data_IF_728924883741
#
_entry.id   IF_728924883741
#
_cell.length_a   1.000
_cell.length_b   1.000
_cell.length_c   1.000
_cell.angle_alpha   90.00
_cell.angle_beta   90.00
_cell.angle_gamma   90.00
#
_symmetry.space_group_name_H-M   'P 1'
#
loop_
_entity.id
_entity.type
_entity.pdbx_description
1 polymer ?
#
# COMPACT_ATOMS: atom_id res chain seq x y z
N UNK A 1 -29.44 -15.16 -18.90
CA UNK A 1 -29.22 -14.47 -17.93
C UNK A 1 -27.48 -14.80 -18.05
N UNK A 2 -26.92 -13.90 -17.92
CA UNK A 2 -25.43 -14.02 -17.82
C UNK A 2 -24.84 -14.81 -16.79
N UNK A 3 -23.74 -15.80 -17.12
CA UNK A 3 -23.27 -17.08 -16.51
C UNK A 3 -23.05 -16.53 -14.62
N UNK A 4 -23.52 -17.13 -13.52
CA UNK A 4 -23.28 -16.48 -12.48
C UNK A 4 -21.23 -16.95 -12.18
N UNK A 5 -20.83 -17.58 -13.11
CA UNK A 5 -19.44 -18.18 -12.80
C UNK A 5 -18.49 -17.06 -13.58
N UNK A 6 -17.64 -16.86 -12.35
CA UNK A 6 -16.32 -16.33 -12.49
C UNK A 6 -15.56 -17.19 -13.71
N UNK A 7 -14.77 -16.85 -14.89
CA UNK A 7 -14.08 -16.57 -16.10
C UNK A 7 -12.80 -16.81 -15.21
N UNK A 8 -11.62 -17.62 -15.35
CA UNK A 8 -10.15 -18.38 -15.13
C UNK A 8 -9.75 -18.32 -16.21
N UNK A 9 -8.37 -17.78 -16.00
CA UNK A 9 -6.95 -18.31 -17.11
C UNK A 9 -5.69 -18.25 -15.49
N UNK A 10 -5.06 -19.36 -16.41
CA UNK A 10 -4.21 -20.08 -16.17
C UNK A 10 -2.69 -19.15 -15.60
N UNK A 11 -1.90 -19.38 -14.53
CA UNK A 11 -1.32 -18.58 -14.75
C UNK A 11 0.41 -19.48 -13.67
N UNK A 12 1.00 -20.34 -15.09
CA UNK A 12 1.72 -21.16 -14.60
C UNK A 12 2.92 -20.69 -13.71
N UNK A 13 3.43 -19.70 -14.20
CA UNK A 13 4.41 -18.92 -14.18
C UNK A 13 4.30 -17.63 -13.46
N UNK A 14 5.73 -17.36 -12.48
CA UNK A 14 5.43 -16.28 -11.23
C UNK A 14 5.30 -14.87 -12.62
N UNK A 15 4.60 -13.84 -11.94
CA UNK A 15 4.28 -12.48 -12.90
C UNK A 15 5.13 -11.62 -12.52
N UNK A 16 6.02 -12.08 -11.94
CA UNK A 16 7.47 -10.81 -11.56
C UNK A 16 8.78 -11.40 -12.30
N UNK A 17 9.10 -12.77 -11.82
CA UNK A 17 10.32 -12.92 -12.48
C UNK A 17 9.92 -14.51 -13.82
N UNK A 18 9.07 -14.75 -13.24
CA UNK A 18 8.56 -15.50 -14.86
C UNK A 18 9.14 -17.63 -14.26
N UNK A 19 9.60 -17.82 -13.41
CA UNK A 19 9.75 -18.60 -12.52
C UNK A 19 8.52 -19.20 -12.13
N UNK A 20 8.53 -20.83 -12.58
CA UNK A 20 7.71 -21.84 -11.89
C UNK A 20 6.70 -21.59 -10.52
N UNK A 21 5.66 -21.71 -11.00
CA UNK A 21 4.38 -21.29 -9.91
C UNK A 21 4.67 -22.99 -8.78
N UNK A 22 4.67 -22.86 -7.49
CA UNK A 22 4.35 -24.25 -6.54
C UNK A 22 3.13 -24.01 -5.98
N UNK A 23 2.08 -25.09 -5.97
CA UNK A 23 0.91 -24.50 -5.49
C UNK A 23 1.34 -24.53 -3.44
N UNK A 24 1.13 -23.33 -3.11
CA UNK A 24 0.88 -22.81 -2.16
C UNK A 24 -0.66 -23.32 -0.77
N UNK A 25 -1.61 -22.86 -1.69
CA UNK A 25 -2.93 -23.06 -0.73
C UNK A 25 -4.06 -23.23 -1.97
N UNK A 26 -4.91 -23.97 -1.82
CA UNK A 26 -5.82 -24.66 -1.94
C UNK A 26 -7.43 -24.50 -1.73
N UNK A 27 -8.15 -24.60 -2.40
CA UNK A 27 -9.50 -23.96 -2.33
C UNK A 27 -9.79 -23.19 -1.08
N UNK A 28 -8.90 -22.29 -1.03
CA UNK A 28 -9.22 -20.79 -0.05
C UNK A 28 -10.94 -20.16 -0.28
N UNK A 29 -11.40 -19.30 0.30
CA UNK A 29 -12.11 -18.78 0.80
C UNK A 29 -12.23 -17.05 0.81
N UNK A 30 -13.15 -16.33 0.84
CA UNK A 30 -13.48 -14.92 0.82
C UNK A 30 -14.02 -14.67 2.48
N UNK A 31 -12.94 -14.69 3.40
CA UNK A 31 -13.09 -14.43 4.56
C UNK A 31 -13.62 -12.90 5.18
N UNK A 32 -13.40 -12.61 4.24
CA UNK A 32 -13.88 -10.56 4.46
C UNK A 32 -14.94 -10.25 3.80
N UNK A 33 -15.62 -10.75 2.73
CA UNK A 33 -16.71 -10.38 1.83
C UNK A 33 -17.60 -11.14 1.46
N UNK A 34 -17.17 -12.32 1.85
CA UNK A 34 -17.96 -13.60 1.00
C UNK A 34 -18.07 -13.72 -0.39
N UNK A 35 -17.21 -13.38 -1.25
CA UNK A 35 -17.56 -13.25 -2.83
C UNK A 35 -17.54 -15.40 -2.96
N UNK A 36 -18.30 -15.42 -3.13
CA UNK A 36 -18.78 -17.37 -3.19
C UNK A 36 -17.43 -17.47 -4.78
N UNK A 37 -17.28 -19.29 -4.19
CA UNK A 37 -16.16 -20.33 -4.59
C UNK A 37 -14.96 -19.90 -3.99
N UNK A 38 -14.01 -20.67 -4.70
CA UNK A 38 -12.70 -21.29 -3.86
C UNK A 38 -11.66 -20.88 -5.06
N UNK A 39 -10.54 -20.61 -4.47
CA UNK A 39 -9.47 -20.21 -4.84
C UNK A 39 -8.26 -20.64 -4.81
N UNK A 40 -7.09 -20.39 -5.38
CA UNK A 40 -5.92 -21.50 -5.47
C UNK A 40 -4.49 -20.68 -5.65
N UNK A 41 -3.96 -20.64 -4.79
CA UNK A 41 -2.72 -19.67 -4.49
C UNK A 41 -1.76 -20.23 -5.03
N UNK A 42 -0.38 -19.72 -5.90
CA UNK A 42 0.48 -20.51 -6.53
C UNK A 42 1.79 -19.31 -5.48
N UNK A 43 2.86 -20.13 -5.40
CA UNK A 43 3.80 -19.29 -4.49
C UNK A 43 5.19 -19.39 -5.61
N UNK A 44 5.72 -18.61 -5.91
CA UNK A 44 7.29 -18.83 -6.63
C UNK A 44 8.07 -19.51 -6.46
N UNK A 45 8.67 -20.37 -7.20
CA UNK A 45 9.75 -21.60 -7.12
C UNK A 45 11.11 -20.48 -6.22
N UNK A 46 11.21 -19.54 -7.00
CA UNK A 46 12.26 -18.55 -7.23
C UNK A 46 12.43 -18.09 -5.75
N UNK A 47 12.79 -18.67 -4.47
CA UNK A 47 12.98 -18.23 -3.29
C UNK A 47 13.43 -16.71 -2.52
N UNK A 48 13.87 -16.14 -3.53
CA UNK A 48 14.67 -14.40 -3.19
C UNK A 48 13.47 -14.02 -3.75
N UNK A 49 12.75 -14.23 -5.31
CA UNK A 49 11.53 -13.13 -5.50
C UNK A 49 10.35 -13.53 -4.25
N UNK A 50 10.22 -14.42 -4.10
CA UNK A 50 9.04 -14.73 -3.03
C UNK A 50 7.40 -14.43 -3.35
N UNK A 51 7.14 -14.18 -4.51
CA UNK A 51 5.85 -13.55 -4.75
C UNK A 51 4.92 -14.24 -4.70
N UNK A 52 3.39 -14.55 -4.15
CA UNK A 52 2.23 -15.39 -4.43
C UNK A 52 1.46 -14.90 -5.16
N UNK A 53 0.42 -15.96 -6.13
CA UNK A 53 -0.61 -15.25 -6.64
C UNK A 53 -1.98 -16.04 -6.83
N UNK A 54 -2.94 -15.66 -6.98
CA UNK A 54 -4.08 -16.62 -7.91
C UNK A 54 -3.52 -17.36 -8.93
N UNK A 55 -3.80 -18.51 -8.40
CA UNK A 55 -3.57 -19.78 -10.08
C UNK A 55 -4.40 -20.76 -9.79
N UNK A 56 -5.59 -21.09 -10.86
CA UNK A 56 -5.96 -19.94 -11.49
C UNK A 56 -6.45 -18.65 -11.40
N UNK A 57 -6.40 -17.42 -11.99
CA UNK A 57 -6.39 -16.12 -11.53
C UNK A 57 -7.85 -15.60 -12.48
N UNK A 58 -8.73 -14.84 -11.92
CA UNK A 58 -10.10 -14.28 -12.70
C UNK A 58 -9.37 -13.87 -14.29
N UNK A 59 -10.13 -14.16 -14.79
CA UNK A 59 -10.44 -12.89 -16.07
C UNK A 59 -9.92 -11.40 -16.18
N UNK A 60 -9.30 -10.78 -16.76
CA UNK A 60 -9.90 -9.34 -16.65
C UNK A 60 -11.18 -8.90 -16.48
N UNK A 61 -12.12 -9.25 -17.33
CA UNK A 61 -13.18 -8.36 -17.07
C UNK A 61 -13.91 -9.42 -16.01
N UNK A 62 -13.78 -10.04 -15.54
CA UNK A 62 -14.39 -10.49 -14.31
C UNK A 62 -14.07 -9.80 -12.82
N UNK A 63 -12.89 -8.97 -12.98
CA UNK A 63 -12.15 -8.75 -11.53
C UNK A 63 -13.57 -7.28 -10.98
N UNK A 64 -14.35 -6.57 -11.54
CA UNK A 64 -15.11 -5.87 -11.27
C UNK A 64 -16.05 -6.32 -10.52
N UNK A 65 -16.31 -7.89 -10.75
CA UNK A 65 -17.06 -8.65 -9.84
C UNK A 65 -16.94 -8.82 -8.23
N UNK A 66 -15.91 -8.91 -8.10
CA UNK A 66 -15.46 -8.96 -6.70
C UNK A 66 -15.00 -7.69 -5.98
N UNK A 67 -15.63 -6.74 -6.37
CA UNK A 67 -15.92 -5.47 -5.95
C UNK A 67 -17.54 -5.37 -5.72
N UNK A 68 -18.32 -5.78 -6.01
CA UNK A 68 -20.06 -6.04 -6.00
C UNK A 68 -19.81 -5.51 -4.40
N UNK A 69 -19.71 -6.07 -3.81
CA UNK A 69 -19.77 -5.92 -1.96
C UNK A 69 -19.28 -5.36 -1.35
N UNK A 70 -17.67 -4.77 -2.10
CA UNK A 70 -17.04 -3.61 -1.41
C UNK A 70 -17.40 -2.40 -1.42
N UNK A 71 -17.40 -2.29 -0.03
CA UNK A 71 -17.41 -0.77 0.22
C UNK A 71 -16.43 -0.51 1.06
N UNK A 72 -15.91 1.02 0.42
CA UNK A 72 -14.86 1.61 1.27
C UNK A 72 -15.26 3.40 1.44
N UNK A 73 -16.57 3.31 1.56
CA UNK A 73 -16.75 4.61 1.95
C UNK A 73 -16.86 4.88 3.05
N UNK A 74 -16.26 5.39 3.97
CA UNK A 74 -15.36 6.09 4.92
C UNK A 74 -14.90 7.80 4.58
N UNK A 75 -16.09 8.61 5.41
CA UNK A 75 -15.77 9.88 5.07
C UNK A 75 -14.71 10.24 5.64
N UNK A 76 -13.47 11.25 5.12
CA UNK A 76 -12.68 11.78 5.34
C UNK A 76 -12.77 12.96 6.63
N UNK A 77 -12.03 12.01 7.79
CA UNK A 77 -11.84 12.73 8.96
C UNK A 77 -10.74 13.82 8.98
N UNK A 78 -11.23 15.34 8.48
CA UNK A 78 -10.08 16.10 8.93
C UNK A 78 -9.83 16.64 10.03
N UNK A 79 -8.43 15.49 10.41
CA UNK A 79 -8.25 16.17 12.26
C UNK A 79 -7.49 17.33 12.16
N UNK A 80 -8.26 18.43 12.08
CA UNK A 80 -7.40 19.68 12.44
C UNK A 80 -7.01 19.56 14.03
N UNK A 81 -5.64 19.31 14.08
CA UNK A 81 -5.09 19.45 15.28
C UNK A 81 -4.22 21.04 14.92
N UNK A 82 -4.46 21.94 15.50
CA UNK A 82 -4.05 23.25 15.80
C UNK A 82 -2.98 23.34 16.84
N UNK A 83 -2.57 22.88 17.29
CA UNK A 83 -1.68 22.99 18.37
C UNK A 83 -0.48 22.63 18.35
N UNK A 84 0.64 23.90 18.21
CA UNK A 84 1.86 23.54 18.25
C UNK A 84 2.50 22.00 19.70
N UNK A 85 2.19 20.69 19.58
CA UNK A 85 2.41 20.05 20.67
C UNK A 85 4.22 19.62 20.05
N UNK A 86 4.78 19.48 21.59
CA UNK A 86 5.92 18.64 21.06
C UNK A 86 5.99 17.23 20.30
N UNK A 87 4.53 16.42 20.17
CA UNK A 87 4.82 15.48 19.08
C UNK A 87 5.11 16.39 17.51
N UNK A 88 4.01 17.63 17.07
CA UNK A 88 4.05 17.85 16.03
C UNK A 88 5.50 18.63 15.61
N UNK A 89 6.45 19.08 16.87
CA UNK A 89 7.87 19.76 16.62
C UNK A 89 8.87 18.33 16.16
N UNK A 90 8.92 17.18 16.78
CA UNK A 90 9.09 16.05 16.50
C UNK A 90 8.71 15.54 14.99
N UNK A 91 7.40 15.37 14.46
CA UNK A 91 6.77 15.03 13.17
C UNK A 91 7.56 15.69 12.17
N UNK A 92 7.52 17.18 12.47
CA UNK A 92 8.07 18.12 11.37
C UNK A 92 9.43 17.99 11.29
N UNK A 93 10.37 17.37 12.33
CA UNK A 93 11.80 17.37 11.98
C UNK A 93 12.07 15.65 10.99
N UNK A 94 11.07 15.21 11.59
CA UNK A 94 11.19 13.45 10.62
C UNK A 94 10.39 14.10 9.44
N UNK A 95 10.08 14.28 9.11
CA UNK A 95 9.54 14.99 7.52
C UNK A 95 10.86 15.53 7.09
N UNK A 96 11.00 17.03 7.23
CA UNK A 96 12.26 17.36 7.29
C UNK A 96 13.82 16.75 6.94
N UNK A 97 13.74 15.87 7.93
CA UNK A 97 14.98 15.75 7.30
C UNK A 97 15.13 13.81 7.33
N UNK A 98 14.00 13.35 6.40
CA UNK A 98 13.84 11.77 6.08
C UNK A 98 13.35 12.23 4.60
N UNK A 99 12.42 13.47 3.93
CA UNK A 99 11.61 13.45 3.30
C UNK A 99 11.79 14.77 2.52
N UNK A 100 12.51 16.02 3.46
CA UNK A 100 13.24 17.20 2.78
C UNK A 100 11.66 18.42 2.61
N UNK A 101 10.63 18.19 3.52
CA UNK A 101 9.84 19.09 3.73
C UNK A 101 10.42 20.16 4.40
N UNK A 102 9.36 20.98 4.20
CA UNK A 102 9.79 22.53 4.75
C UNK A 102 9.81 22.55 6.41
N UNK A 103 10.71 23.13 7.29
CA UNK A 103 10.33 23.38 8.66
C UNK A 103 10.69 24.88 9.09
N UNK A 104 9.62 25.61 9.55
CA UNK A 104 10.03 26.74 10.57
C UNK A 104 11.45 26.46 11.47
N UNK A 105 12.02 25.87 11.82
CA UNK A 105 12.98 25.71 12.91
C UNK A 105 14.01 25.00 12.28
N UNK A 106 15.22 26.04 13.08
CA UNK A 106 16.57 25.82 12.63
C UNK A 106 17.20 24.31 12.26
N UNK A 107 18.55 23.95 11.44
CA UNK A 107 18.95 22.78 11.16
C UNK A 107 19.06 22.13 12.61
N UNK A 108 19.58 22.05 13.64
CA UNK A 108 20.10 21.81 14.97
C UNK A 108 18.99 21.49 15.71
N UNK A 109 17.92 22.11 15.49
CA UNK A 109 16.47 21.86 16.37
C UNK A 109 15.88 20.39 15.54
N UNK A 110 15.78 20.88 14.49
CA UNK A 110 15.15 19.45 13.63
C UNK A 110 15.82 18.14 14.00
N UNK A 111 17.28 18.70 13.73
CA UNK A 111 18.32 17.36 14.00
C UNK A 111 17.94 16.90 15.48
N UNK A 112 18.39 17.27 16.72
CA UNK A 112 17.66 17.08 17.78
C UNK A 112 16.20 16.27 17.64
N UNK A 113 15.04 16.43 17.31
CA UNK A 113 14.18 16.20 17.23
C UNK A 113 13.64 14.81 16.45
N UNK A 114 14.53 14.57 15.57
CA UNK A 114 14.78 14.35 14.52
C UNK A 114 15.20 12.45 15.29
N UNK A 115 16.28 13.01 15.43
CA UNK A 115 17.06 11.87 17.15
C UNK A 115 16.03 11.20 17.89
N UNK A 116 15.40 12.06 18.78
CA UNK A 116 14.31 12.04 19.89
C UNK A 116 13.27 10.93 18.92
N UNK A 117 12.94 10.93 18.06
CA UNK A 117 12.33 10.10 16.97
C UNK A 117 12.03 8.82 17.02
N UNK A 118 13.93 8.09 16.51
CA UNK A 118 14.30 7.07 17.01
C UNK A 118 13.88 6.08 18.51
N UNK A 119 13.21 6.93 19.39
CA UNK A 119 13.16 6.19 20.68
C UNK A 119 11.55 5.43 20.35
N UNK A 120 10.73 6.04 19.27
CA UNK A 120 9.71 4.58 19.47
C UNK A 120 9.57 5.20 17.68
N UNK A 121 10.26 4.07 17.31
CA UNK A 121 10.34 3.81 15.79
C UNK A 121 9.29 3.16 15.04
N UNK A 122 7.91 2.87 15.39
CA UNK A 122 6.89 2.67 14.84
C UNK A 122 6.18 3.84 14.93
N UNK A 123 6.54 5.10 15.91
CA UNK A 123 5.55 6.16 15.84
C UNK A 123 6.38 7.24 14.89
N UNK A 124 7.96 6.88 14.36
CA UNK A 124 8.38 7.78 13.40
C UNK A 124 7.92 7.66 12.05
N UNK A 125 8.06 5.63 11.72
CA UNK A 125 7.86 5.26 10.69
C UNK A 125 6.19 5.71 10.14
N UNK A 126 5.33 5.39 11.42
CA UNK A 126 3.64 6.21 10.62
C UNK A 126 4.13 7.66 10.36
N UNK A 127 4.83 8.63 10.52
CA UNK A 127 4.84 9.98 9.75
C UNK A 127 5.55 9.69 8.75
N UNK A 128 6.16 9.17 8.60
CA UNK A 128 7.05 9.13 7.01
C UNK A 128 5.72 8.38 6.07
N UNK A 129 5.07 7.14 6.64
CA UNK A 129 4.03 6.24 5.83
C UNK A 129 2.87 7.38 5.45
N UNK A 130 2.30 8.18 6.29
CA UNK A 130 1.54 9.39 6.45
C UNK A 130 1.93 10.42 5.12
N UNK A 131 2.93 10.38 5.04
CA UNK A 131 3.64 10.98 3.89
C UNK A 131 3.63 10.17 2.45
N UNK A 132 3.57 8.91 2.11
CA UNK A 132 3.70 8.37 1.75
C UNK A 132 5.02 7.79 1.07
N UNK A 133 6.00 7.92 2.09
CA UNK A 133 7.77 7.91 2.00
C UNK A 133 7.98 8.71 0.50
N UNK A 134 7.16 9.76 0.06
CA UNK A 134 7.08 10.83 -1.05
C UNK A 134 8.13 11.67 -0.75
N UNK A 135 9.52 11.93 -1.78
CA UNK A 135 9.98 12.94 -0.84
C UNK A 135 9.59 14.65 -0.82
N UNK A 136 9.59 15.76 -0.43
CA UNK A 136 8.95 17.48 -0.66
C UNK A 136 9.21 17.50 -1.94
N UNK A 137 8.51 17.82 -3.10
CA UNK A 137 8.48 18.73 -3.69
C UNK A 137 7.34 20.23 -3.94
N UNK A 138 7.59 21.05 -3.98
CA UNK A 138 6.47 22.33 -3.40
C UNK A 138 6.35 22.60 -4.92
N UNK A 139 5.14 22.45 -5.42
CA UNK A 139 4.22 22.45 -6.59
C UNK A 139 4.99 21.81 -7.36
N UNK A 140 5.09 20.77 -6.90
CA UNK A 140 5.05 19.03 -8.14
C UNK A 140 4.06 18.50 -8.17
N UNK A 141 4.05 17.73 -9.10
CA UNK A 141 2.50 17.39 -10.27
C UNK A 141 3.11 16.16 -9.42
N UNK A 142 1.86 15.52 -8.17
CA UNK A 142 1.68 14.18 -8.02
C UNK A 142 1.10 13.81 -8.44
N UNK A 143 0.88 12.43 -9.18
CA UNK A 143 -0.04 11.46 -9.51
C UNK A 143 -0.77 10.50 -8.17
N UNK A 144 -1.70 10.52 -7.84
CA UNK A 144 -2.30 9.01 -6.88
C UNK A 144 -3.34 7.94 -7.32
N UNK A 145 -2.55 7.21 -8.10
CA UNK A 145 -3.01 5.93 -8.30
C UNK A 145 -4.08 5.13 -7.40
N UNK A 146 -5.08 5.25 -7.64
CA UNK A 146 -5.83 3.79 -6.35
C UNK A 146 -6.84 5.57 -5.60
N UNK A 147 -7.13 6.53 -5.70
CA UNK A 147 -7.24 8.02 -4.57
C UNK A 147 -8.30 7.93 -3.94
N UNK A 148 -9.04 6.44 -4.34
CA UNK A 148 -10.61 6.49 -3.75
C UNK A 148 -10.79 7.89 -3.52
N UNK A 149 -11.77 8.01 -1.69
CA UNK A 149 -12.29 9.49 -1.83
C UNK A 149 -11.46 10.52 -2.06
N UNK A 150 -9.70 10.42 -2.31
CA UNK A 150 -9.31 11.52 -1.86
C UNK A 150 -8.18 12.23 -0.55
N UNK A 151 -8.78 11.27 0.31
CA UNK A 151 -8.06 11.02 1.60
C UNK A 151 -6.47 11.41 1.84
N UNK A 152 -5.82 10.74 0.86
CA UNK A 152 -4.52 10.65 0.67
C UNK A 152 -3.97 12.14 -0.18
N UNK A 153 -5.04 12.21 -1.48
CA UNK A 153 -4.92 13.70 -2.17
C UNK A 153 -5.03 14.46 -1.14
N UNK A 154 -5.71 15.01 -0.27
CA UNK A 154 -5.66 15.89 0.81
C UNK A 154 -4.90 16.08 1.32
N UNK A 155 -3.63 14.84 1.88
CA UNK A 155 -2.69 14.83 2.60
C UNK A 155 -1.45 15.48 1.84
N UNK A 156 -1.30 15.15 0.86
CA UNK A 156 0.17 15.66 -0.23
C UNK A 156 -0.14 17.35 -0.76
N UNK A 157 -2.14 17.48 -0.76
CA UNK A 157 -1.78 18.65 -0.87
C UNK A 157 -1.35 19.97 0.11
N UNK A 158 -1.86 19.51 1.38
CA UNK A 158 -1.64 20.25 2.73
C UNK A 158 0.32 19.80 2.75
N UNK A 159 0.51 19.08 1.92
CA UNK A 159 2.29 18.95 2.00
C UNK A 159 3.18 19.75 1.18
N UNK A 160 2.08 20.36 -0.14
CA UNK A 160 2.58 21.37 -1.08
C UNK A 160 2.78 20.59 -2.55
N UNK A 161 2.19 19.84 -2.70
CA UNK A 161 1.62 18.84 -3.97
C UNK A 161 0.52 19.68 -4.70
N UNK A 162 0.92 19.57 -5.76
CA UNK A 162 -0.41 19.45 -6.84
C UNK A 162 -0.60 18.33 -7.42
N UNK A 163 -1.93 17.73 -6.62
CA UNK A 163 -2.50 16.56 -6.73
C UNK A 163 -3.20 15.96 -7.66
N UNK A 164 -3.66 15.36 -8.59
CA UNK A 164 -4.41 14.42 -9.74
C UNK A 164 -4.55 13.02 -8.86
N UNK A 165 -5.58 12.60 -9.10
CA UNK A 165 -6.56 11.10 -8.56
C UNK A 165 -6.78 10.40 -9.63
N UNK A 166 -6.54 9.19 -9.67
CA UNK A 166 -7.14 8.13 -10.34
C UNK A 166 -7.62 7.16 -9.82
N UNK A 167 -9.08 6.26 -9.65
CA UNK A 167 -9.53 5.06 -9.27
C UNK A 167 -10.54 4.47 -10.16
N UNK A 168 -11.25 3.41 -10.49
CA UNK A 168 -11.99 2.59 -11.10
C UNK A 168 -13.08 3.00 -10.07
N UNK A 169 -13.09 3.41 -8.76
CA UNK A 169 -14.66 3.38 -8.53
C UNK A 169 -15.25 4.48 -8.35
N UNK A 170 -16.64 4.87 -9.37
CA UNK A 170 -17.07 6.08 -9.70
C UNK A 170 -17.54 6.69 -8.57
N UNK A 171 -18.15 6.06 -7.59
CA UNK A 171 -18.47 6.44 -6.11
C UNK A 171 -17.34 7.13 -5.56
N UNK A 172 -15.75 6.58 -5.49
CA UNK A 172 -15.09 7.25 -4.81
C UNK A 172 -14.75 8.31 -5.28
N UNK A 173 -14.50 8.63 -7.04
CA UNK A 173 -14.11 9.64 -7.18
C UNK A 173 -15.09 11.01 -7.43
N UNK A 174 -16.28 10.42 -7.26
CA UNK A 174 -17.38 11.37 -7.15
C UNK A 174 -17.21 12.14 -5.40
N UNK A 175 -17.14 11.60 -4.57
CA UNK A 175 -17.21 11.80 -3.51
C UNK A 175 -15.55 13.13 -3.33
N UNK A 176 -14.13 12.05 -4.00
CA UNK A 176 -13.09 13.13 -4.21
C UNK A 176 -13.22 14.63 -4.91
N UNK A 177 -14.37 13.97 -5.84
CA UNK A 177 -14.44 15.66 -6.44
C UNK A 177 -15.52 17.00 -6.15
N UNK A 178 -16.12 16.23 -5.00
CA UNK A 178 -17.36 17.10 -4.30
C UNK A 178 -16.50 17.85 -2.93
N UNK A 179 -14.98 17.18 -2.65
CA UNK A 179 -13.97 17.54 -1.58
C UNK A 179 -13.31 18.55 -2.59
N UNK A 180 -13.62 19.29 -3.84
CA UNK A 180 -12.72 19.79 -4.57
C UNK A 180 -11.45 19.14 -4.88
N UNK A 181 -11.42 18.08 -5.48
CA UNK A 181 -10.25 17.46 -5.74
C UNK A 181 -10.11 17.06 -7.48
N UNK A 182 -9.18 17.17 -7.99
CA UNK A 182 -8.75 16.97 -9.59
C UNK A 182 -8.77 15.24 -9.45
N UNK A 183 -9.54 14.78 -9.80
CA UNK A 183 -9.94 13.60 -9.58
C UNK A 183 -10.74 12.29 -11.06
N UNK A 184 -9.91 11.52 -11.59
CA UNK A 184 -10.79 10.93 -12.72
C UNK A 184 -10.92 9.42 -12.55
N UNK A 185 -12.00 8.99 -13.17
CA UNK A 185 -12.55 7.61 -12.82
C UNK A 185 -11.93 6.70 -13.98
N UNK A 186 -11.08 5.77 -13.71
CA UNK A 186 -10.57 4.69 -14.40
C UNK A 186 -9.45 4.05 -14.13
N UNK A 187 -8.84 3.65 -14.80
CA UNK A 187 -7.52 3.03 -14.63
C UNK A 187 -6.04 3.58 -15.36
N UNK A 188 -5.03 3.54 -15.23
CA UNK A 188 -3.54 4.45 -16.07
C UNK A 188 -3.67 4.47 -17.20
N UNK A 189 -4.41 3.46 -18.01
CA UNK A 189 -4.18 3.39 -19.06
C UNK A 189 -5.00 4.42 -20.21
N UNK A 190 -6.46 4.15 -19.26
CA UNK A 190 -7.67 4.91 -20.21
C UNK A 190 -7.47 6.53 -19.77
N UNK A 191 -6.44 6.94 -19.37
CA UNK A 191 -6.55 8.51 -19.31
C UNK A 191 -5.40 9.01 -19.91
N UNK A 192 -4.83 8.27 -20.11
CA UNK A 192 -3.05 8.44 -21.07
C UNK A 192 -2.92 9.69 -21.19
N UNK A 193 -1.90 10.09 -19.92
CA UNK A 193 -0.83 11.07 -19.08
C UNK A 193 -0.10 11.19 -20.40
N UNK A 194 0.48 12.21 -20.71
CA UNK A 194 1.52 12.62 -21.54
C UNK A 194 2.86 11.98 -20.74
N UNK A 195 4.44 12.00 -22.24
CA UNK A 195 5.07 11.62 -21.03
C UNK A 195 6.16 12.25 -20.33
N UNK A 196 6.78 12.28 -18.97
CA UNK A 196 7.66 13.12 -18.39
C UNK A 196 7.02 14.23 -17.72
N UNK A 197 5.67 13.63 -17.42
CA UNK A 197 4.46 14.93 -17.07
C UNK A 197 4.09 14.97 -15.58
N UNK A 198 4.22 13.78 -14.59
CA UNK A 198 4.84 13.77 -12.83
C UNK A 198 6.24 14.13 -12.25
N UNK A 199 6.07 14.92 -10.99
CA UNK A 199 7.25 14.55 -10.56
C UNK A 199 7.51 13.58 -9.07
N UNK A 200 5.78 12.91 -9.07
CA UNK A 200 5.84 11.93 -8.21
C UNK A 200 4.66 10.96 -8.77
N UNK A 201 4.04 9.98 -8.34
CA UNK A 201 4.04 8.71 -8.62
C UNK A 201 3.72 8.31 -7.10
N UNK A 202 2.36 8.17 -6.62
CA UNK A 202 2.48 7.22 -5.42
C UNK A 202 1.17 6.49 -5.71
N UNK A 203 1.21 4.93 -5.24
CA UNK A 203 -0.17 3.91 -4.72
C UNK A 203 0.31 3.30 -3.16
N UNK A 204 -1.16 3.20 -3.14
CA UNK A 204 -1.32 2.52 -1.92
C UNK A 204 -2.19 1.69 -1.45
N UNK A 205 -1.82 0.38 -1.81
CA UNK A 205 -2.64 -0.62 -2.11
C UNK A 205 -3.41 -1.05 -3.23
N UNK A 206 -2.75 -1.05 -4.22
CA UNK A 206 -3.02 -0.56 -5.85
C UNK A 206 -2.48 -2.00 -6.32
N UNK A 207 -0.90 -2.06 -6.41
CA UNK A 207 -0.24 -2.68 -7.36
C UNK A 207 -0.75 -4.49 -7.10
N UNK A 208 -1.05 -4.71 -5.71
CA UNK A 208 -1.32 -6.05 -5.56
C UNK A 208 -2.93 -6.60 -6.38
N UNK A 209 -3.80 -5.29 -6.80
CA UNK A 209 -5.05 -5.40 -7.46
C UNK A 209 -5.01 -5.83 -9.34
N UNK A 210 -3.77 -5.64 -9.40
CA UNK A 210 -3.61 -5.14 -10.90
C UNK A 210 -3.27 -6.27 -11.41
N UNK A 211 -3.79 -6.73 -12.63
CA UNK A 211 -4.06 -8.21 -13.55
C UNK A 211 -2.23 -8.18 -14.09
N UNK A 212 -1.45 -7.07 -14.23
CA UNK A 212 -0.29 -6.71 -15.20
C UNK A 212 0.45 -5.77 -14.56
N UNK A 213 1.42 -6.01 -13.20
CA UNK A 213 1.78 -5.36 -12.06
C UNK A 213 2.94 -4.36 -13.09
N UNK A 214 3.59 -5.32 -14.40
CA UNK A 214 4.49 -4.75 -14.96
C UNK A 214 4.56 -3.86 -15.92
N UNK A 215 3.12 -3.96 -16.85
CA UNK A 215 2.99 -3.18 -17.75
C UNK A 215 2.54 -1.32 -16.62
N UNK A 216 1.92 -1.68 -15.57
CA UNK A 216 1.72 -0.62 -14.68
C UNK A 216 2.98 -0.21 -14.15
N UNK A 217 3.71 -0.44 -14.02
CA UNK A 217 5.03 -0.24 -13.59
C UNK A 217 6.11 0.94 -14.63
N UNK A 218 5.40 0.27 -15.98
CA UNK A 218 6.04 0.75 -17.05
C UNK A 218 5.33 2.01 -17.48
N UNK A 219 4.06 2.16 -17.37
CA UNK A 219 3.60 2.66 -17.74
C UNK A 219 4.12 4.46 -16.51
N UNK A 220 3.96 4.02 -15.32
CA UNK A 220 4.33 4.64 -14.19
C UNK A 220 5.79 5.32 -14.98
N UNK A 221 6.70 4.78 -15.17
CA UNK A 221 7.90 5.22 -15.67
C UNK A 221 8.35 6.25 -16.73
N UNK A 222 7.02 5.77 -17.80
CA UNK A 222 6.69 6.73 -19.10
C UNK A 222 6.32 8.10 -18.59
N UNK A 223 5.36 7.65 -17.60
CA UNK A 223 4.83 9.11 -17.42
C UNK A 223 5.29 9.95 -16.80
N UNK A 224 6.69 9.36 -15.89
CA UNK A 224 7.15 10.20 -14.19
C UNK A 224 8.20 11.21 -15.40
N UNK A 225 8.41 12.39 -14.93
CA UNK A 225 9.68 12.99 -15.53
C UNK A 225 11.03 12.55 -14.77
N UNK A 226 12.37 12.69 -15.60
CA UNK A 226 13.47 12.29 -15.08
C UNK A 226 14.13 12.85 -13.75
N UNK A 227 14.31 11.95 -13.30
CA UNK A 227 14.49 12.07 -11.66
C UNK A 227 13.01 12.22 -10.61
N UNK A 228 12.04 11.70 -11.32
CA UNK A 228 10.63 11.71 -10.75
C UNK A 228 10.61 10.18 -9.85
N UNK A 229 9.89 10.27 -8.59
CA UNK A 229 10.01 9.46 -7.68
C UNK A 229 8.94 8.22 -8.14
N UNK A 230 8.64 7.13 -7.97
CA UNK A 230 7.55 6.06 -7.57
C UNK A 230 7.81 5.31 -6.21
N UNK A 231 6.57 5.79 -5.42
CA UNK A 231 6.15 5.07 -4.24
C UNK A 231 5.11 4.32 -4.27
N UNK A 232 5.00 2.94 -4.41
CA UNK A 232 4.00 2.04 -3.78
C UNK A 232 3.75 1.23 -2.61
N UNK A 233 2.67 1.03 -1.62
CA UNK A 233 2.82 0.56 -0.62
C UNK A 233 2.19 -0.73 -0.78
N UNK A 234 2.23 -2.24 -0.05
CA UNK A 234 1.56 -3.28 -0.79
C UNK A 234 1.61 -4.14 0.60
N UNK A 235 0.58 -5.24 0.79
CA UNK A 235 1.17 -6.01 1.71
C UNK A 235 2.33 -7.29 1.33
N UNK A 236 2.35 -7.29 2.29
CA UNK A 236 3.97 -8.02 2.55
C UNK A 236 3.97 -9.34 3.02
N UNK A 237 4.16 -10.44 1.63
CA UNK A 237 4.16 -11.85 2.02
C UNK A 237 5.09 -12.52 3.09
N UNK A 238 6.68 -12.17 3.39
CA UNK A 238 7.40 -12.39 4.30
C UNK A 238 6.88 -11.97 5.29
N UNK A 239 5.69 -11.26 5.67
CA UNK A 239 4.95 -10.23 7.05
C UNK A 239 5.09 -11.75 8.20
N UNK A 240 5.21 -11.10 9.56
CA UNK A 240 5.13 -12.13 10.77
C UNK A 240 3.33 -12.54 10.63
N UNK A 241 2.52 -12.13 10.02
CA UNK A 241 1.04 -11.91 10.12
C UNK A 241 0.80 -13.19 9.12
N UNK A 242 1.82 -13.35 8.15
CA UNK A 242 1.45 -14.19 6.82
C UNK A 242 2.11 -15.56 7.26
N UNK A 243 3.26 -15.49 8.13
CA UNK A 243 4.16 -16.92 8.40
C UNK A 243 3.40 -17.34 9.57
N UNK A 244 2.71 -16.70 10.76
CA UNK A 244 1.58 -17.25 11.70
C UNK A 244 0.15 -17.79 11.46
N UNK A 245 -0.56 -17.12 10.55
CA UNK A 245 -1.95 -17.09 10.05
C UNK A 245 -1.83 -17.53 8.90
N UNK A 246 -0.78 -17.59 8.17
CA UNK A 246 -0.94 -18.83 6.48
C UNK A 246 -2.31 -17.92 5.69
N UNK A 247 -3.38 -19.05 4.94
CA UNK A 247 -4.09 -18.49 4.46
C UNK A 247 -5.18 -17.50 5.72
N UNK A 248 -5.54 -17.51 6.85
CA UNK A 248 -6.33 -16.58 7.36
C UNK A 248 -5.46 -14.91 7.53
N UNK A 249 -4.29 -14.86 7.00
CA UNK A 249 -3.40 -13.47 7.04
C UNK A 249 -4.35 -12.58 6.21
N UNK A 250 -4.62 -11.09 7.00
CA UNK A 250 -5.37 -10.69 6.73
C UNK A 250 -5.26 -9.60 5.20
N UNK A 251 -3.42 -9.78 4.82
CA UNK A 251 -2.74 -9.33 3.80
C UNK A 251 -2.88 -10.68 2.19
N UNK A 252 -3.39 -11.56 2.64
CA UNK A 252 -4.04 -12.11 1.21
C UNK A 252 -5.21 -11.85 0.52
N UNK A 253 -6.43 -10.74 1.38
CA UNK A 253 -7.72 -10.76 0.56
C UNK A 253 -7.96 -11.14 -0.54
N UNK A 254 -8.13 -12.36 -0.25
CA UNK A 254 -8.48 -13.21 -1.60
C UNK A 254 -10.16 -13.20 -1.59
N UNK A 255 -10.43 -12.86 -3.05
CA UNK A 255 -9.55 -13.19 -4.17
C UNK A 255 -9.21 -11.41 -4.85
N UNK A 256 -9.32 -10.66 -4.44
CA UNK A 256 -8.74 -9.18 -4.83
C UNK A 256 -7.61 -9.28 -5.18
N UNK A 257 -6.64 -9.58 -4.06
CA UNK A 257 -5.68 -9.62 -4.54
C UNK A 257 -4.81 -10.40 -4.88
N UNK A 258 -4.58 -10.24 -6.70
CA UNK A 258 -3.85 -10.82 -7.09
C UNK A 258 -3.01 -11.08 -7.66
N UNK A 259 -2.42 -10.74 -6.85
CA UNK A 259 -0.57 -11.56 -6.37
C UNK A 259 -0.28 -10.61 -4.88
N UNK A 260 0.73 -11.12 -4.07
CA UNK A 260 0.94 -10.61 -3.39
C UNK A 260 2.61 -10.10 -3.10
N UNK A 261 3.30 -9.11 -2.51
CA UNK A 261 4.76 -8.87 -2.89
C UNK A 261 5.75 -8.95 -2.01
N UNK A 262 6.82 -9.62 -1.78
CA UNK A 262 8.15 -9.50 -0.89
C UNK A 262 8.87 -8.32 -1.43
N UNK A 263 9.47 -7.35 -0.68
CA UNK A 263 10.71 -6.33 -1.04
C UNK A 263 11.25 -6.79 -1.91
N UNK A 264 11.78 -7.93 -2.09
CA UNK A 264 12.92 -8.78 -2.92
C UNK A 264 11.90 -8.81 -4.21
N UNK A 265 10.66 -8.88 -4.86
CA UNK A 265 10.09 -9.28 -5.91
C UNK A 265 9.55 -7.85 -5.99
N UNK A 266 9.55 -6.81 -5.27
CA UNK A 266 8.91 -5.56 -5.78
C UNK A 266 10.62 -4.73 -6.24
N UNK A 267 11.54 -5.06 -5.97
CA UNK A 267 13.15 -4.86 -6.23
C UNK A 267 13.43 -4.83 -7.85
N UNK A 268 12.77 -6.55 -7.82
CA UNK A 268 12.88 -7.17 -9.43
C UNK A 268 12.04 -6.82 -10.17
N UNK A 269 10.71 -6.22 -9.77
CA UNK A 269 9.78 -5.80 -10.59
C UNK A 269 10.36 -4.31 -10.95
N UNK A 270 10.71 -3.49 -10.27
CA UNK A 270 10.95 -1.89 -10.50
C UNK A 270 12.70 -2.04 -11.59
N UNK A 271 13.15 -2.44 -11.19
CA UNK A 271 14.61 -3.01 -11.90
C UNK A 271 14.15 -3.59 -13.14
N UNK A 272 13.35 -4.31 -13.33
CA UNK A 272 13.28 -5.03 -14.45
C UNK A 272 12.54 -4.02 -15.65
N UNK A 273 11.62 -2.95 -14.79
CA UNK A 273 10.82 -2.56 -16.08
C UNK A 273 11.76 -0.79 -16.19
N UNK A 274 12.88 -0.51 -15.33
CA UNK A 274 13.86 0.03 -15.97
C UNK A 274 14.45 1.48 -14.84
N UNK A 275 13.73 1.11 -13.88
CA UNK A 275 13.47 2.45 -12.64
C UNK A 275 15.20 2.12 -11.98
N UNK A 276 15.54 2.92 -11.13
CA UNK A 276 17.40 3.40 -10.93
C UNK A 276 16.47 3.65 -9.65
N UNK A 277 17.78 3.66 -8.35
CA UNK A 277 17.82 3.80 -7.03
C UNK A 277 16.66 3.22 -6.55
N UNK A 278 16.59 1.82 -6.61
CA UNK A 278 15.51 1.02 -6.50
C UNK A 278 15.59 0.25 -5.22
N UNK A 279 14.27 0.76 -4.09
CA UNK A 279 14.99 0.62 -2.30
C UNK A 279 13.10 -0.04 -2.17
N UNK A 280 13.68 -1.12 -1.64
CA UNK A 280 12.56 -2.04 -1.26
C UNK A 280 12.33 -2.61 0.24
N UNK A 281 11.90 -1.46 1.08
CA UNK A 281 11.63 -1.63 2.70
C UNK A 281 10.45 -1.98 3.15
N UNK A 282 10.06 -2.23 4.20
CA UNK A 282 8.96 -2.55 5.05
C UNK A 282 8.43 -1.20 5.83
N UNK A 283 7.34 -1.43 6.09
CA UNK A 283 6.56 -0.11 6.78
C UNK A 283 5.79 -0.95 8.03
N UNK A 284 6.05 -0.60 9.36
CA UNK A 284 5.13 -0.43 10.24
C UNK A 284 3.97 -0.18 10.75
N UNK A 285 2.85 0.33 9.11
CA UNK A 285 1.85 0.89 9.29
C UNK A 285 0.96 -0.53 8.82
N UNK A 286 -0.57 0.01 10.19
CA UNK A 286 -1.36 -0.77 10.11
C UNK A 286 -1.03 -2.48 10.45
N UNK A 287 0.29 -2.75 11.59
CA UNK A 287 0.99 -3.64 11.63
C UNK A 287 0.17 -4.29 12.98
N UNK A 288 -0.59 -3.19 13.65
CA UNK A 288 -1.43 -3.90 15.11
C UNK A 288 -2.55 -4.84 14.63
N UNK A 289 -3.65 -3.73 13.53
CA UNK A 289 -4.41 -3.85 13.23
C UNK A 289 -4.61 -5.23 12.13
N UNK A 290 -3.38 -5.17 11.03
CA UNK A 290 -3.51 -6.60 9.80
C UNK A 290 -3.72 -7.72 10.86
N UNK A 291 -2.52 -7.66 12.20
CA UNK A 291 -2.36 -9.09 12.69
C UNK A 291 -3.62 -9.57 13.79
N UNK A 292 -4.29 -8.27 14.29
CA UNK A 292 -5.61 -8.64 15.17
C UNK A 292 -6.37 -9.35 14.36
N UNK A 293 -6.82 -8.26 13.08
CA UNK A 293 -8.24 -8.82 12.23
C UNK A 293 -7.35 -10.65 11.65
N UNK A 294 -6.43 -10.66 11.25
CA UNK A 294 -5.66 -12.09 11.20
C UNK A 294 -5.85 -13.10 12.30
N UNK A 295 -5.26 -12.48 13.38
CA UNK A 295 -5.72 -13.76 14.65
C UNK A 295 -7.26 -13.93 14.92
N UNK A 296 -7.99 -12.74 14.73
CA UNK A 296 -9.79 -13.04 14.89
C UNK A 296 -9.97 -13.77 13.92
N UNK A 297 -9.61 -13.84 12.60
CA UNK A 297 -9.71 -15.08 11.42
C UNK A 297 -9.60 -15.91 11.26
N UNK A 298 -8.44 -16.55 12.19
CA UNK A 298 -7.48 -17.84 12.68
C UNK A 298 -8.16 -18.27 13.25
N UNK A 299 -9.27 -17.63 14.18
CA UNK A 299 -9.93 -18.41 15.54
C UNK A 299 -11.58 -18.53 15.00
N UNK A 300 -11.89 -17.69 14.68
CA UNK A 300 -13.63 -17.40 13.92
C UNK A 300 -14.01 -18.07 12.93
N UNK A 301 -12.76 -18.30 11.99
CA UNK A 301 -12.48 -18.25 10.29
C UNK A 301 -13.29 -16.95 9.55
N UNK A 302 -13.51 -16.23 10.10
CA UNK A 302 -13.96 -14.49 9.44
C UNK A 302 -13.22 -13.75 9.98
N UNK A 303 -13.11 -12.10 8.50
CA UNK A 303 -12.39 -11.13 9.04
C UNK A 303 -13.51 -10.01 9.78
N UNK A 304 -13.28 -9.93 11.20
CA UNK A 304 -14.05 -8.95 11.88
C UNK A 304 -13.55 -7.91 12.20
N UNK A 305 -13.50 -6.79 11.41
CA UNK A 305 -12.96 -5.57 11.44
C UNK A 305 -12.74 -5.12 13.09
N UNK A 306 -11.32 -5.08 13.21
CA UNK A 306 -10.91 -4.38 14.60
C UNK A 306 -11.58 -2.94 14.49
N UNK A 307 -12.84 -3.41 15.85
CA UNK A 307 -13.85 -1.48 15.66
C UNK A 307 -12.68 -1.33 17.44
N UNK A 308 -12.04 -0.46 17.02
CA UNK A 308 -11.03 0.59 17.64
C UNK A 308 -10.97 1.07 18.89
N UNK A 309 -12.48 0.10 19.46
CA UNK A 309 -12.97 0.51 20.48
C UNK A 309 -11.83 0.05 21.95
N UNK A 310 -10.49 0.35 21.54
CA UNK A 310 -9.26 0.00 22.50
C UNK A 310 -9.63 0.17 23.56
N UNK A 311 -10.67 -1.16 24.44
CA UNK A 311 -10.21 -1.05 26.30
C UNK A 311 -9.54 -0.89 26.59
N UNK A 312 -8.05 -0.36 26.20
CA UNK A 312 -7.45 -0.16 26.95
C UNK A 312 -6.22 0.24 25.78
N UNK A 313 -6.17 1.72 25.48
CA UNK A 313 -5.70 2.53 25.10
C UNK A 313 -3.38 2.55 25.61
N UNK A 314 -3.36 2.07 26.89
CA UNK A 314 -2.44 1.90 27.18
C UNK A 314 -1.39 0.51 26.69
N UNK A 315 -2.44 0.05 26.46
CA UNK A 315 -1.61 -1.72 26.02
C UNK A 315 -1.37 -1.78 25.03
N UNK A 316 -2.07 -0.79 23.63
CA UNK A 316 -2.36 -0.63 22.74
C UNK A 316 -0.80 -0.34 22.39
N UNK A 317 -0.25 1.15 23.08
CA UNK A 317 0.75 1.91 22.60
C UNK A 317 2.04 0.92 23.08
N UNK A 318 1.70 0.29 24.12
CA UNK A 318 2.89 -0.70 24.20
C UNK A 318 3.08 -1.83 23.65
N UNK A 319 2.32 -2.52 22.86
CA UNK A 319 2.48 -3.40 22.03
C UNK A 319 2.69 -2.85 20.61
N UNK A 320 2.60 -1.44 20.39
CA UNK A 320 2.91 -0.40 19.12
C UNK A 320 4.41 -0.08 19.73
N UNK A 321 4.64 -0.06 20.26
CA UNK A 321 6.55 0.61 20.45
C UNK A 321 7.06 -0.89 20.56
N UNK A 322 6.98 -2.27 20.72
CA UNK A 322 7.81 -3.54 21.37
C UNK A 322 7.39 -3.27 19.65
N UNK A 323 6.09 -3.44 18.66
CA UNK A 323 6.56 -3.69 17.64
C UNK A 323 7.28 -2.81 16.35
N UNK A 324 7.41 -1.99 16.93
CA UNK A 324 8.72 -0.32 16.14
C UNK A 324 9.94 -1.13 16.58
N UNK A 325 10.33 -1.46 17.68
CA UNK A 325 11.60 -2.36 17.71
C UNK A 325 11.98 -3.59 17.57
N UNK A 326 11.06 -3.78 17.41
CA UNK A 326 10.61 -5.46 16.44
C UNK A 326 10.68 -5.02 15.16
N UNK A 327 10.17 -4.28 14.41
CA UNK A 327 10.79 -3.74 13.01
C UNK A 327 12.12 -3.52 12.57
N UNK A 328 12.91 -3.02 13.67
CA UNK A 328 14.23 -2.62 13.23
C UNK A 328 15.09 -3.40 13.44
N UNK A 329 15.05 -4.57 14.64
CA UNK A 329 16.18 -5.69 14.48
C UNK A 329 15.67 -6.89 13.55
N UNK A 330 14.05 -7.10 12.76
CA UNK A 330 13.52 -8.11 12.08
C UNK A 330 12.75 -7.39 10.98
N UNK A 331 13.02 -6.37 10.26
CA UNK A 331 12.22 -5.11 9.49
C UNK A 331 11.54 -5.82 8.09
N UNK A 332 12.31 -7.69 7.76
CA UNK A 332 11.09 -8.15 6.93
C UNK A 332 9.80 -8.81 7.14
N UNK A 333 9.90 -8.90 9.06
CA UNK A 333 8.62 -9.47 9.43
C UNK A 333 7.24 -8.51 9.36
N UNK A 334 7.42 -6.83 8.67
CA UNK A 334 6.45 -5.68 8.75
C UNK A 334 5.58 -6.42 7.73
N UNK A 335 4.44 -5.96 8.22
CA UNK A 335 3.43 -6.36 7.61
C UNK A 335 2.79 -5.67 6.05
N UNK A 336 3.40 -4.13 5.87
CA UNK A 336 3.57 -3.58 4.51
C UNK A 336 4.75 -3.21 3.88
N UNK A 337 4.44 -3.84 2.47
CA UNK A 337 6.29 -3.34 1.85
C UNK A 337 6.58 -2.30 0.83
N UNK A 338 7.30 -1.34 1.14
CA UNK A 338 7.00 -0.27 0.43
C UNK A 338 8.46 -0.04 -0.72
N UNK A 339 7.76 0.32 -2.01
CA UNK A 339 8.59 0.12 -3.18
C UNK A 339 8.79 1.57 -3.33
N UNK A 340 10.47 2.28 -3.15
CA UNK A 340 10.38 3.58 -3.58
C UNK A 340 11.78 3.50 -5.05
N UNK A 341 11.83 4.15 -5.93
CA UNK A 341 12.36 4.22 -7.10
C UNK A 341 12.24 5.71 -8.16
N UNK A 342 13.25 5.67 -8.87
CA UNK A 342 13.85 6.84 -9.31
C UNK A 342 13.84 6.27 -11.02
N UNK A 343 13.05 7.19 -11.83
CA UNK A 343 12.98 7.04 -13.20
C UNK A 343 14.53 7.61 -13.59
#
# INVERSE_FOLDING_TARGET
MPSTQIRFRNLPNCPVCTAVGIVAYTNATDKLFGVPGTWDLSACSNKICGTYWLNPAPNTHELQRLYETYSTHSTPQQTSSKRDSFLNRVRHAVLFQSLNYQSTRSKSQNFLYNILSYIHPAWRDTQLANAFYVPAKQGGYLLDIGCGNGSSMLTMQARGWEVTGIDFDETAVAQAKNNGLDASTGDLFSVQYEDNYFDAIMMNHVIEHVPNPQELIKECLRILKPGGKLVALTPNITSKGHREFKVDWRGLEIPRHLQIFSPASLTILATKSGFKDVEAFTSTQGILQIYDESKTCHKTGTFIPSTTSHKNKYFYHVRWFIAGWRHILFPHLSEVAVLRCTK
#
